data_IF_042180465771
#
_entry.id   IF_042180465771
#
_cell.length_a   1.000
_cell.length_b   1.000
_cell.length_c   1.000
_cell.angle_alpha   90.00
_cell.angle_beta   90.00
_cell.angle_gamma   90.00
#
_symmetry.space_group_name_H-M   'P 1'
#
loop_
_entity.id
_entity.type
_entity.pdbx_description
1 polymer ?
#
# COMPACT_ATOMS: atom_id res chain seq x y z
N UNK A 1 -16.56 3.12 -21.78
CA UNK A 1 -16.74 3.69 -20.66
C UNK A 1 -15.60 4.71 -20.48
N UNK A 2 -15.93 5.70 -19.72
CA UNK A 2 -15.58 6.95 -19.94
C UNK A 2 -13.99 7.32 -19.00
N UNK A 3 -13.44 7.98 -18.87
CA UNK A 3 -12.26 8.38 -18.64
C UNK A 3 -12.13 8.06 -16.76
N UNK A 4 -13.02 8.87 -16.46
CA UNK A 4 -13.65 8.73 -14.93
C UNK A 4 -13.76 7.52 -14.35
N UNK A 5 -14.93 6.89 -14.70
CA UNK A 5 -15.53 5.65 -14.89
C UNK A 5 -14.00 4.67 -14.20
N UNK A 6 -12.92 4.33 -15.28
CA UNK A 6 -12.27 3.73 -15.55
C UNK A 6 -11.19 4.11 -14.33
N UNK A 7 -10.92 5.57 -13.87
CA UNK A 7 -9.87 5.94 -13.10
C UNK A 7 -10.41 5.02 -11.78
N UNK A 8 -11.62 5.52 -10.96
CA UNK A 8 -12.25 5.02 -10.03
C UNK A 8 -12.02 3.52 -9.95
N UNK A 9 -12.66 3.20 -10.58
CA UNK A 9 -12.56 1.56 -11.14
C UNK A 9 -11.19 1.09 -10.44
N UNK A 10 -10.11 1.37 -11.48
CA UNK A 10 -8.61 1.56 -10.80
C UNK A 10 -8.46 1.24 -9.58
N UNK A 11 -8.80 2.42 -9.06
CA UNK A 11 -8.54 2.52 -7.52
C UNK A 11 -8.96 1.58 -6.36
N UNK A 12 -10.15 1.16 -7.02
CA UNK A 12 -10.92 0.24 -6.36
C UNK A 12 -10.48 -1.25 -6.23
N UNK A 13 -9.86 -1.75 -7.28
CA UNK A 13 -9.13 -2.38 -7.58
C UNK A 13 -7.67 -2.58 -6.32
N UNK A 14 -7.18 -1.86 -6.68
CA UNK A 14 -6.01 -1.05 -6.20
C UNK A 14 -6.35 -1.35 -4.48
N UNK A 15 -7.29 -0.77 -4.04
CA UNK A 15 -7.61 -0.93 -2.64
C UNK A 15 -7.99 -2.19 -2.08
N UNK A 16 -8.52 -3.01 -2.93
CA UNK A 16 -8.92 -4.84 -3.05
C UNK A 16 -8.01 -5.44 -2.80
N UNK A 17 -7.11 -5.29 -3.75
CA UNK A 17 -6.35 -6.26 -3.77
C UNK A 17 -5.42 -5.77 -2.47
N UNK A 18 -4.77 -4.51 -1.98
CA UNK A 18 -3.95 -4.06 -0.86
C UNK A 18 -4.84 -5.26 0.59
N UNK A 19 -6.19 -4.96 0.39
CA UNK A 19 -6.91 -5.70 1.78
C UNK A 19 -6.98 -7.23 1.52
N UNK A 20 -7.13 -7.76 0.48
CA UNK A 20 -6.89 -9.00 0.07
C UNK A 20 -5.28 -9.89 0.36
N UNK A 21 -4.31 -9.30 0.09
CA UNK A 21 -3.33 -9.65 0.83
C UNK A 21 -3.08 -9.79 1.92
N UNK A 22 -3.78 -8.35 2.59
CA UNK A 22 -3.45 -8.34 4.46
C UNK A 22 -4.16 -9.41 4.42
N UNK A 23 -5.58 -9.33 4.40
CA UNK A 23 -6.16 -10.77 4.90
C UNK A 23 -5.82 -11.85 5.13
N UNK A 24 -5.28 -12.50 3.63
CA UNK A 24 -4.69 -13.44 3.55
C UNK A 24 -3.65 -13.94 3.83
N UNK A 25 -2.90 -12.90 4.82
CA UNK A 25 -1.57 -13.03 5.51
C UNK A 25 -0.47 -13.23 4.67
N UNK A 26 -0.75 -13.06 3.61
CA UNK A 26 0.52 -12.79 2.70
C UNK A 26 1.81 -12.41 2.79
N UNK A 27 1.30 -10.54 3.37
CA UNK A 27 1.90 -9.42 3.27
C UNK A 27 1.12 -8.64 4.63
N UNK A 28 2.33 -7.83 5.68
CA UNK A 28 1.87 -7.03 5.81
C UNK A 28 1.59 -5.49 5.39
N UNK A 29 0.66 -4.66 6.25
CA UNK A 29 -0.16 -3.70 6.28
C UNK A 29 1.15 -2.74 5.09
N UNK A 30 2.31 -2.70 5.40
CA UNK A 30 3.23 -1.52 4.54
C UNK A 30 3.43 -2.49 3.03
N UNK A 31 4.34 -3.45 2.98
CA UNK A 31 4.28 -4.53 1.88
C UNK A 31 3.32 -4.91 1.34
N UNK A 32 1.72 -4.88 1.49
CA UNK A 32 1.10 -4.83 0.75
C UNK A 32 0.55 -3.69 -0.26
N UNK A 33 0.70 -2.63 0.45
CA UNK A 33 0.30 -1.63 -0.02
C UNK A 33 1.55 -1.24 -1.18
N UNK A 34 2.78 -1.16 -0.98
CA UNK A 34 3.95 -1.14 -1.57
C UNK A 34 4.01 -2.04 -2.88
N UNK A 35 3.48 -3.43 -2.34
CA UNK A 35 3.70 -4.38 -3.73
C UNK A 35 2.44 -4.28 -4.82
N UNK A 36 1.28 -3.75 -3.97
CA UNK A 36 0.33 -3.33 -4.81
C UNK A 36 0.25 -2.16 -5.75
N UNK A 37 0.94 -1.26 -5.62
CA UNK A 37 1.29 -0.23 -6.43
C UNK A 37 2.61 -0.34 -7.24
N UNK A 38 3.53 -0.96 -7.14
CA UNK A 38 4.34 -1.16 -7.03
C UNK A 38 4.71 -2.18 -9.13
N UNK A 39 3.43 -3.30 -8.55
CA UNK A 39 3.07 -4.13 -9.31
C UNK A 39 2.09 -3.64 -10.51
N UNK A 40 1.13 -3.31 -9.72
CA UNK A 40 -0.10 -2.75 -9.93
C UNK A 40 -0.15 -1.36 -11.60
N UNK A 41 0.72 -0.89 -11.03
CA UNK A 41 1.17 0.51 -11.61
C UNK A 41 2.43 0.58 -12.67
N UNK A 42 3.07 -0.42 -12.70
CA UNK A 42 4.56 -0.58 -13.30
C UNK A 42 5.38 -0.38 -12.79
N UNK A 43 5.63 -0.01 -11.58
CA UNK A 43 7.29 0.12 -11.01
C UNK A 43 7.90 -0.30 -11.42
N UNK A 44 9.14 -0.03 -11.67
CA UNK A 44 10.17 -0.94 -11.97
C UNK A 44 11.26 -1.69 -10.83
N UNK A 45 10.52 -1.78 -9.38
CA UNK A 45 11.18 -2.30 -8.17
C UNK A 45 10.91 -3.79 -8.26
N UNK A 46 12.07 -5.08 -8.02
CA UNK A 46 11.25 -6.47 -7.70
C UNK A 46 10.66 -6.51 -7.16
N UNK A 47 9.71 -7.76 -6.84
CA UNK A 47 8.89 -7.52 -5.95
C UNK A 47 9.48 -8.33 -4.52
N UNK A 48 10.37 -8.92 -4.66
CA UNK A 48 11.21 -9.55 -3.38
C UNK A 48 11.40 -8.10 -2.38
N UNK A 49 12.26 -7.81 -3.81
CA UNK A 49 13.15 -6.24 -2.92
C UNK A 49 11.94 -4.94 -2.43
N UNK A 50 10.60 -4.97 -3.17
CA UNK A 50 9.72 -3.90 -2.38
C UNK A 50 9.22 -4.73 -1.00
N UNK A 51 9.29 -5.92 -0.97
CA UNK A 51 8.69 -6.62 0.43
C UNK A 51 9.65 -6.54 1.27
N UNK A 52 10.92 -7.09 1.13
CA UNK A 52 12.12 -6.47 1.82
C UNK A 52 12.42 -5.20 2.28
N UNK A 53 12.23 -3.89 1.77
CA UNK A 53 12.33 -2.79 1.93
C UNK A 53 10.95 -2.36 3.08
N UNK A 54 9.60 -2.67 2.63
CA UNK A 54 8.47 -2.17 3.66
C UNK A 54 8.34 -3.16 4.56
N UNK A 55 9.66 -4.16 5.21
CA UNK A 55 8.93 -4.97 5.94
C UNK A 55 9.12 -4.30 7.21
N UNK A 56 10.26 -3.87 7.13
CA UNK A 56 10.77 -2.63 8.49
C UNK A 56 9.63 -1.47 9.14
N UNK A 57 8.12 -1.63 8.34
CA UNK A 57 7.14 -0.68 8.12
C UNK A 57 6.14 -1.25 9.44
N UNK A 58 5.67 -2.32 8.77
CA UNK A 58 4.47 -2.84 9.85
C UNK A 58 4.49 -2.81 11.22
N UNK A 59 3.28 -2.64 11.84
CA UNK A 59 3.64 -2.27 13.34
C UNK A 59 3.70 -1.05 13.80
N UNK A 60 3.70 -0.39 12.77
CA UNK A 60 4.06 1.66 13.35
C UNK A 60 5.68 1.48 13.56
N UNK A 61 6.50 1.14 13.09
CA UNK A 61 8.02 0.89 12.95
C UNK A 61 8.50 0.30 14.17
N UNK A 62 8.15 -1.09 13.86
CA UNK A 62 8.75 -1.93 15.13
C UNK A 62 8.11 -2.34 16.47
N UNK A 63 6.53 -1.84 16.35
CA UNK A 63 5.72 -1.93 18.02
C UNK A 63 5.54 -0.68 18.59
N UNK A 64 6.43 -0.08 18.31
CA UNK A 64 6.42 1.51 19.26
C UNK A 64 5.27 2.24 18.61
N UNK A 65 4.12 2.14 17.71
CA UNK A 65 2.75 2.76 17.53
C UNK A 65 3.14 3.70 17.08
N UNK A 66 4.15 4.15 16.64
CA UNK A 66 3.91 4.93 15.65
C UNK A 66 3.29 5.49 14.04
N UNK A 67 3.76 6.08 13.10
CA UNK A 67 3.31 6.10 12.28
C UNK A 67 2.73 4.79 11.45
N UNK A 68 1.23 4.47 11.21
CA UNK A 68 0.49 3.72 10.55
C UNK A 68 1.98 2.77 9.05
N UNK A 69 1.64 1.44 9.40
CA UNK A 69 2.61 0.64 8.25
C UNK A 69 1.96 1.19 7.02
N UNK A 70 0.75 1.13 6.75
CA UNK A 70 0.18 1.48 5.61
C UNK A 70 0.45 2.58 5.09
N UNK A 71 0.02 3.87 5.79
CA UNK A 71 0.91 4.97 5.41
C UNK A 71 2.34 5.14 4.82
N UNK A 72 3.33 4.40 5.45
CA UNK A 72 4.56 4.04 5.46
C UNK A 72 4.59 3.64 4.02
N UNK A 73 3.80 2.36 4.06
CA UNK A 73 4.22 1.69 2.68
C UNK A 73 3.56 2.94 1.24
N UNK A 74 2.72 3.39 1.75
CA UNK A 74 2.07 4.41 0.45
C UNK A 74 3.18 5.75 0.35
N UNK A 75 3.60 5.91 1.35
CA UNK A 75 5.10 7.26 0.98
C UNK A 75 5.80 6.55 0.43
N UNK A 76 6.35 5.25 0.64
CA UNK A 76 7.57 4.69 -0.31
C UNK A 76 7.25 4.40 -1.53
N UNK A 77 5.80 3.94 -1.71
CA UNK A 77 5.22 3.64 -3.05
C UNK A 77 5.21 5.35 -3.82
N UNK A 78 4.75 6.55 -3.18
CA UNK A 78 5.04 7.94 -3.54
C UNK A 78 6.41 7.99 -4.14
N UNK A 79 7.23 7.52 -3.02
CA UNK A 79 9.24 7.65 -3.81
C UNK A 79 9.34 7.14 -5.04
N UNK A 80 8.93 5.84 -5.21
CA UNK A 80 9.30 5.19 -6.36
C UNK A 80 8.40 5.58 -7.68
N UNK A 81 7.32 6.31 -7.62
CA UNK A 81 6.90 6.81 -8.28
C UNK A 81 7.31 8.90 -8.60
N UNK A 82 7.21 9.16 -7.81
CA UNK A 82 7.38 10.66 -8.15
C UNK A 82 8.63 11.08 -7.00
N UNK A 83 9.38 10.29 -6.65
CA UNK A 83 10.96 10.64 -6.01
C UNK A 83 11.86 10.76 -7.47
N UNK A 84 13.32 11.21 -7.16
CA UNK A 84 14.36 11.46 -7.52
C UNK A 84 15.20 10.32 -7.94
N UNK A 85 15.68 10.16 -9.38
CA UNK A 85 16.47 9.76 -10.14
C UNK A 85 18.07 9.54 -9.40
N UNK A 86 18.34 10.53 -8.30
CA UNK A 86 19.31 10.97 -7.72
C UNK A 86 19.88 11.42 -6.49
N UNK A 87 21.09 12.74 -6.41
CA UNK A 87 21.78 13.20 -5.22
C UNK A 87 20.70 14.60 -5.30
N UNK A 88 20.70 15.41 -4.48
CA UNK A 88 20.52 16.63 -4.46
C UNK A 88 18.98 16.80 -3.31
N UNK A 89 19.74 17.56 -2.21
CA UNK A 89 18.43 17.87 -1.29
C UNK A 89 17.48 18.71 -1.73
N UNK A 90 17.34 19.90 -2.12
CA UNK A 90 16.47 20.71 -3.01
C UNK A 90 15.26 19.93 -3.40
N UNK A 91 15.82 19.16 -4.52
CA UNK A 91 15.16 18.36 -5.89
C UNK A 91 14.07 16.99 -5.26
N UNK A 92 12.89 17.24 -4.43
CA UNK A 92 11.95 15.87 -3.60
C UNK A 92 10.96 17.09 -3.04
N UNK A 93 10.85 18.22 -3.75
CA UNK A 93 9.58 18.96 -3.13
C UNK A 93 8.42 18.43 -3.32
N UNK A 94 8.31 17.74 -4.66
CA UNK A 94 7.39 17.09 -5.40
C UNK A 94 7.15 16.16 -4.44
N UNK A 95 7.66 15.24 -4.43
CA UNK A 95 6.94 14.16 -3.75
C UNK A 95 6.47 13.90 -1.96
N UNK A 96 7.84 14.93 -1.28
CA UNK A 96 7.36 15.68 -0.19
C UNK A 96 6.20 16.39 -0.17
N UNK A 97 5.72 17.01 -1.15
CA UNK A 97 4.32 17.43 -0.90
C UNK A 97 3.31 16.43 -1.04
N UNK A 98 3.18 15.35 -2.21
CA UNK A 98 2.87 14.09 -2.40
C UNK A 98 2.69 13.35 -1.02
N UNK A 99 3.44 12.89 -0.31
CA UNK A 99 3.50 11.94 0.60
C UNK A 99 2.58 13.39 1.92
N UNK A 100 2.74 14.33 2.22
CA UNK A 100 2.41 15.15 2.55
C UNK A 100 0.34 15.23 2.84
N UNK A 101 0.20 15.22 1.11
CA UNK A 101 -1.50 15.31 0.35
C UNK A 101 -1.92 13.68 1.01
N UNK A 102 -0.99 12.68 0.95
CA UNK A 102 -1.20 11.33 1.34
C UNK A 102 -1.49 11.05 3.07
N UNK A 103 -0.79 12.13 3.66
CA UNK A 103 -1.09 11.80 5.23
C UNK A 103 -1.73 12.78 5.90
N UNK A 104 -2.29 13.67 5.23
CA UNK A 104 -3.46 14.62 5.64
C UNK A 104 -5.06 13.69 5.09
N UNK A 105 -4.79 13.50 3.77
CA UNK A 105 -5.86 12.42 3.47
C UNK A 105 -6.06 11.34 4.14
N UNK A 106 -5.03 10.71 4.69
CA UNK A 106 -5.32 9.47 5.53
C UNK A 106 -5.30 9.91 7.08
N UNK A 107 -4.74 11.04 7.61
CA UNK A 107 -5.27 11.43 8.65
C UNK A 107 -7.09 12.31 9.02
N UNK A 108 -7.48 12.70 7.71
CA UNK A 108 -8.47 13.03 7.63
C UNK A 108 -9.64 11.93 7.54
N UNK A 109 -9.64 11.09 6.77
CA UNK A 109 -10.26 9.34 6.98
C UNK A 109 -10.13 8.66 8.16
N UNK A 110 -9.13 8.83 8.66
CA UNK A 110 -8.83 8.54 10.12
C UNK A 110 -8.64 8.88 11.48
N UNK A 111 -8.77 10.07 11.61
CA UNK A 111 -8.63 11.06 12.79
C UNK A 111 -7.38 10.91 13.27
N UNK A 112 -6.37 10.20 12.90
CA UNK A 112 -4.90 9.52 13.42
C UNK A 112 -3.79 9.56 12.30
N UNK A 113 -2.58 9.57 12.33
CA UNK A 113 -1.28 8.65 11.79
C UNK A 113 -0.86 8.14 12.74
N UNK A 114 -0.55 7.91 13.97
CA UNK A 114 0.18 6.85 15.13
C UNK A 114 -0.83 5.69 14.93
N UNK A 115 -0.10 4.42 14.56
CA UNK A 115 -0.53 3.07 14.91
C UNK A 115 -1.53 2.79 16.06
N UNK A 116 -0.45 3.29 17.15
CA UNK A 116 -1.25 3.21 18.84
C UNK A 116 -2.70 3.89 18.74
N UNK A 117 -2.73 4.98 18.27
CA UNK A 117 -3.97 6.21 18.37
C UNK A 117 -5.25 5.17 17.53
N UNK A 118 -4.64 4.53 16.39
CA UNK A 118 -5.96 4.36 15.65
C UNK A 118 -6.33 2.99 15.96
N UNK A 119 -5.66 1.81 16.43
CA UNK A 119 -5.73 0.79 17.06
C UNK A 119 -6.07 0.61 18.86
N UNK A 120 -6.13 1.67 19.17
CA UNK A 120 -6.20 2.07 20.95
C UNK A 120 -7.30 1.20 21.53
N UNK A 121 -8.66 1.04 20.65
CA UNK A 121 -9.69 0.97 20.99
C UNK A 121 -10.03 -0.86 21.11
N UNK A 122 -8.89 -1.15 20.66
CA UNK A 122 -9.15 -2.66 19.88
C UNK A 122 -7.89 -3.59 20.70
N UNK A 123 -8.26 -4.72 20.93
CA UNK A 123 -7.65 -6.03 21.14
C UNK A 123 -6.27 -6.23 20.58
N UNK A 124 -4.86 -5.89 20.36
CA UNK A 124 -4.01 -6.39 19.53
C UNK A 124 -4.44 -8.13 19.27
N UNK A 125 -4.55 -8.20 17.52
CA UNK A 125 -4.37 -9.41 17.50
C UNK A 125 -5.59 -10.23 17.16
N UNK A 126 -6.85 -9.15 17.69
CA UNK A 126 -8.53 -9.89 17.59
C UNK A 126 -8.71 -9.79 16.19
N UNK A 127 -9.35 -10.19 15.38
CA UNK A 127 -10.33 -10.31 14.02
C UNK A 127 -10.81 -8.72 14.11
N UNK A 128 -11.78 -8.15 14.84
CA UNK A 128 -11.29 -6.66 15.04
C UNK A 128 -10.40 -6.08 14.31
N UNK A 129 -9.34 -6.05 14.95
CA UNK A 129 -8.18 -5.28 15.06
C UNK A 129 -7.57 -5.50 13.57
N UNK A 130 -7.42 -6.79 13.10
CA UNK A 130 -7.44 -7.21 11.94
C UNK A 130 -8.07 -6.87 10.93
N UNK A 131 -9.24 -6.57 10.70
CA UNK A 131 -9.75 -6.09 9.76
C UNK A 131 -10.14 -4.91 10.10
N UNK A 132 -9.69 -3.83 10.91
CA UNK A 132 -9.36 -2.31 11.19
C UNK A 132 -8.25 -1.89 10.42
N UNK A 133 -7.01 -2.84 10.29
CA UNK A 133 -5.64 -3.07 9.58
C UNK A 133 -6.50 -3.13 7.94
N UNK A 134 -6.45 -4.16 7.93
CA UNK A 134 -6.94 -4.19 6.13
C UNK A 134 -7.64 -3.25 5.52
N UNK A 135 -8.67 -2.65 6.36
CA UNK A 135 -9.26 -1.25 5.82
C UNK A 135 -8.18 -0.47 5.69
N UNK A 136 -7.59 0.14 6.42
CA UNK A 136 -6.59 1.27 6.78
C UNK A 136 -5.47 0.70 5.44
N UNK A 137 -5.20 -0.39 5.37
CA UNK A 137 -4.46 -1.02 4.14
C UNK A 137 -5.06 -0.69 2.40
N UNK A 138 -6.14 -1.11 2.76
CA UNK A 138 -6.57 -0.77 0.94
C UNK A 138 -6.99 0.25 0.96
N UNK A 139 -7.49 0.92 1.97
CA UNK A 139 -7.81 2.56 1.53
C UNK A 139 -5.81 3.66 1.61
N UNK A 140 -5.37 3.29 2.07
CA UNK A 140 -4.12 3.86 2.37
C UNK A 140 -3.41 3.54 0.52
N UNK A 141 -3.74 2.60 0.18
CA UNK A 141 -3.22 2.18 -1.16
C UNK A 141 -3.82 3.02 -2.25
N UNK A 142 -5.24 3.18 -1.60
CA UNK A 142 -6.33 3.76 -3.19
C UNK A 142 -5.31 4.99 -3.09
N UNK A 143 -5.62 5.89 -1.98
CA UNK A 143 -4.99 7.33 -1.82
C UNK A 143 -3.63 7.77 -2.07
N UNK A 144 -2.90 6.75 -2.14
CA UNK A 144 -1.40 6.78 -2.37
C UNK A 144 -1.48 6.56 -4.10
N UNK A 145 -2.35 5.62 -5.00
CA UNK A 145 -2.68 5.73 -5.75
C UNK A 145 -3.36 6.44 -6.87
N UNK A 146 -4.44 7.20 -5.99
CA UNK A 146 -4.73 8.69 -6.65
C UNK A 146 -3.59 9.63 -6.68
N UNK A 147 -3.11 10.03 -6.28
CA UNK A 147 -1.68 10.52 -6.18
C UNK A 147 -0.91 9.88 -7.03
N UNK A 148 -0.73 9.02 -7.19
CA UNK A 148 0.62 8.40 -8.27
C UNK A 148 -1.10 9.04 -9.83
N UNK A 149 -2.06 8.71 -10.01
CA UNK A 149 -2.39 9.34 -10.88
C UNK A 149 -2.74 10.43 -11.45
N UNK A 150 -2.51 11.25 -10.22
CA UNK A 150 -2.71 13.07 -10.48
C UNK A 150 -1.81 13.22 -11.10
N UNK A 151 -0.64 12.91 -11.05
CA UNK A 151 0.72 13.18 -11.30
C UNK A 151 1.28 12.54 -12.72
N UNK A 152 0.54 11.18 -12.99
CA UNK A 152 1.28 10.21 -14.24
C UNK A 152 -0.37 9.76 -14.84
N UNK A 153 -1.29 10.55 -15.23
CA UNK A 153 -2.62 10.17 -15.66
C UNK A 153 -2.54 8.55 -16.99
N UNK A 154 -1.07 8.83 -16.94
CA UNK A 154 -0.86 7.71 -18.57
C UNK A 154 -0.77 6.06 -18.04
N UNK A 155 -0.51 5.96 -16.68
CA UNK A 155 -0.57 4.76 -15.83
C UNK A 155 -1.90 4.09 -15.45
N UNK A 156 -2.87 4.73 -16.00
CA UNK A 156 -4.44 4.36 -15.80
C UNK A 156 -4.34 3.46 -17.09
N UNK A 157 -3.98 3.68 -18.90
CA UNK A 157 -3.93 2.61 -19.76
C UNK A 157 -2.78 1.45 -19.51
N UNK A 158 -1.39 1.54 -18.38
CA UNK A 158 -0.65 0.34 -18.66
C UNK A 158 -1.27 -0.19 -17.29
N UNK A 159 -2.09 0.19 -16.33
CA UNK A 159 -1.96 -0.61 -15.04
C UNK A 159 -2.18 -1.77 -15.23
N UNK A 160 -1.70 -3.10 -14.50
CA UNK A 160 -2.09 -4.75 -14.38
C UNK A 160 -3.54 -4.72 -13.98
N UNK A 161 -3.83 -5.02 -14.80
CA UNK A 161 -5.71 -5.52 -14.42
C UNK A 161 -5.79 -6.99 -14.22
N UNK A 162 -4.70 -7.72 -14.27
CA UNK A 162 -5.01 -9.18 -14.61
C UNK A 162 -4.73 -9.34 -13.22
N UNK A 163 -3.14 -8.68 -12.36
CA UNK A 163 -2.98 -8.51 -11.63
C UNK A 163 -4.05 -7.92 -9.97
N UNK A 164 -4.20 -6.92 -10.43
CA UNK A 164 -5.37 -6.05 -9.49
C UNK A 164 -6.62 -6.59 -9.35
N UNK A 165 -7.51 -7.66 -10.12
CA UNK A 165 -8.13 -8.22 -9.93
C UNK A 165 -8.69 -9.46 -9.15
N UNK A 166 -6.92 -10.04 -8.94
CA UNK A 166 -6.87 -11.37 -8.56
C UNK A 166 -7.78 -11.39 -6.87
N UNK A 167 -8.36 -12.24 -6.09
CA UNK A 167 -8.98 -12.64 -5.08
C UNK A 167 -8.39 -14.06 -4.47
N UNK A 168 -7.41 -13.88 -3.71
CA UNK A 168 -6.44 -14.91 -3.17
C UNK A 168 -7.64 -15.35 -2.05
N UNK A 169 -7.55 -16.44 -1.92
CA UNK A 169 -8.31 -17.33 -0.59
C UNK A 169 -7.32 -17.88 -0.10
N UNK A 170 -7.66 -17.52 1.51
CA UNK A 170 -6.55 -18.36 2.71
C UNK A 170 -5.63 -19.35 2.10
N UNK A 171 -6.33 -20.16 1.63
CA UNK A 171 -5.95 -21.48 2.16
C UNK A 171 -4.71 -21.77 0.69
N UNK A 172 -5.22 -21.41 -0.41
CA UNK A 172 -4.28 -21.06 -2.01
C UNK A 172 -2.95 -20.23 -1.46
N UNK A 173 -3.56 -18.59 -0.62
CA UNK A 173 -2.17 -18.25 -0.26
C UNK A 173 -1.42 -18.75 0.57
N UNK A 174 -1.73 -20.00 1.47
CA UNK A 174 -0.46 -20.71 2.38
C UNK A 174 0.40 -21.66 1.64
N UNK A 175 -0.67 -22.50 0.56
CA UNK A 175 0.05 -22.85 -0.37
C UNK A 175 0.98 -22.16 -0.88
N UNK A 176 0.68 -21.30 -1.47
CA UNK A 176 1.95 -20.82 -2.50
C UNK A 176 3.23 -20.32 -1.79
N UNK A 177 2.67 -19.82 -0.15
CA UNK A 177 4.10 -19.36 0.83
C UNK A 177 4.84 -20.64 1.04
N UNK A 178 3.92 -21.96 1.32
CA UNK A 178 5.03 -23.38 1.06
C UNK A 178 5.63 -23.35 0.33
N UNK A 179 5.25 -23.16 -1.35
CA UNK A 179 5.99 -23.54 -2.51
C UNK A 179 7.00 -22.54 -2.76
N UNK A 180 7.58 -21.34 -2.48
CA UNK A 180 7.70 -20.01 -2.34
C UNK A 180 8.52 -20.15 -1.32
N UNK A 181 8.63 -21.21 -0.48
CA UNK A 181 9.88 -21.60 1.03
C UNK A 181 10.58 -22.29 0.43
N UNK A 182 10.09 -23.33 0.03
CA UNK A 182 10.77 -24.76 -0.70
C UNK A 182 11.75 -24.77 -2.17
N UNK A 183 11.52 -23.57 -2.56
CA UNK A 183 11.88 -22.77 -3.75
C UNK A 183 13.14 -21.73 -3.70
N UNK A 184 13.90 -21.52 -2.57
CA UNK A 184 14.60 -20.72 -2.18
C UNK A 184 16.13 -21.65 -1.53
#
# INVERSE_FOLDING_TARGET
MDAESKHDRLLDCIAHRAENLFLTRQLQCAEAVMVVLNQGLGGDLPRELAVRLASALPEGLGRRGCLCGALNGGALALGLFLGRNGPGYGNGASVRKAVGDLHDQFKTAFKATCCRVLTKSMVYGSDHHFRHCARMTGQAARMAAGIVLDHKPELVESADWAYLQQQDRRVTAEVKKLIGFFGR
#
